data_IF_259385362731
#
_entry.id   IF_259385362731
#
_cell.length_a   1.000
_cell.length_b   1.000
_cell.length_c   1.000
_cell.angle_alpha   90.00
_cell.angle_beta   90.00
_cell.angle_gamma   90.00
#
_symmetry.space_group_name_H-M   'P 1'
#
loop_
_entity.id
_entity.type
_entity.pdbx_description
1 polymer ?
#
# COMPACT_ATOMS: atom_id res chain seq x y z
N UNK A 1 11.56 -21.46 4.03
CA UNK A 1 10.48 -20.52 3.74
C UNK A 1 11.62 -19.48 3.61
N UNK A 2 12.09 -18.70 2.75
CA UNK A 2 13.08 -17.65 3.00
C UNK A 2 12.81 -16.54 3.25
N UNK A 3 11.94 -16.17 2.90
CA UNK A 3 11.19 -14.72 2.21
C UNK A 3 12.25 -13.81 3.53
N UNK A 4 12.23 -13.55 4.60
CA UNK A 4 12.37 -13.08 6.02
C UNK A 4 13.18 -11.62 5.06
N UNK A 5 14.46 -12.14 4.89
CA UNK A 5 15.75 -11.16 4.37
C UNK A 5 15.04 -10.33 3.12
N UNK A 6 14.38 -10.77 2.38
CA UNK A 6 13.36 -10.07 0.81
C UNK A 6 12.39 -9.10 1.42
N UNK A 7 11.89 -9.11 2.47
CA UNK A 7 11.14 -8.18 3.06
C UNK A 7 11.17 -7.34 4.30
N UNK A 8 12.27 -7.11 4.97
CA UNK A 8 12.59 -6.62 6.14
C UNK A 8 12.52 -4.89 6.19
N UNK A 9 11.69 -4.51 6.85
CA UNK A 9 11.48 -3.14 6.97
C UNK A 9 12.40 -1.97 6.93
N UNK A 10 13.60 -2.70 7.85
CA UNK A 10 14.85 -1.69 8.23
C UNK A 10 15.63 -2.01 6.69
N UNK A 11 15.51 -2.25 5.30
CA UNK A 11 16.17 -3.02 5.02
C UNK A 11 15.47 -2.27 3.06
N UNK A 12 14.25 -2.69 3.14
CA UNK A 12 13.25 -2.36 2.21
C UNK A 12 12.39 -1.03 2.43
N UNK A 13 11.87 -0.85 1.10
CA UNK A 13 10.70 0.51 1.45
C UNK A 13 9.31 -0.32 0.58
N UNK A 14 8.30 -0.37 0.97
CA UNK A 14 7.38 -0.57 -0.09
C UNK A 14 7.09 -1.03 -1.65
N UNK A 15 8.22 0.06 -2.39
CA UNK A 15 8.33 -0.32 -3.72
C UNK A 15 9.94 -0.20 -4.53
N UNK A 16 10.67 -0.61 -3.26
CA UNK A 16 11.55 -1.45 -3.38
C UNK A 16 11.75 -2.36 -3.11
N UNK A 17 10.49 -3.61 -2.44
CA UNK A 17 10.53 -5.37 -2.51
C UNK A 17 9.65 -5.69 -3.43
N UNK A 18 10.83 -6.65 -4.35
CA UNK A 18 10.16 -7.00 -5.68
C UNK A 18 9.09 -7.83 -5.40
N UNK A 19 7.70 -8.40 -5.95
CA UNK A 19 6.88 -8.99 -6.12
C UNK A 19 7.36 -10.48 -5.86
N UNK A 20 6.80 -11.17 -4.84
CA UNK A 20 7.04 -12.35 -4.86
C UNK A 20 6.18 -13.14 -4.82
N UNK A 21 6.35 -14.19 -5.56
CA UNK A 21 5.80 -15.43 -6.14
C UNK A 21 5.98 -17.25 -5.00
N UNK A 22 5.36 -17.79 -5.99
CA UNK A 22 4.85 -19.29 -4.97
C UNK A 22 6.36 -19.73 -4.52
N UNK A 23 6.98 -19.43 -5.61
CA UNK A 23 8.68 -20.33 -4.87
C UNK A 23 8.91 -19.72 -3.80
N UNK A 24 8.92 -18.21 -3.05
CA UNK A 24 9.45 -17.32 -2.15
C UNK A 24 8.01 -17.33 -0.82
N UNK A 25 6.92 -18.01 -1.47
CA UNK A 25 5.52 -18.01 -0.45
C UNK A 25 5.74 -19.53 -0.21
N UNK A 26 5.81 -20.56 -0.60
CA UNK A 26 5.98 -21.94 -0.32
C UNK A 26 6.00 -21.89 1.03
N UNK A 27 5.37 -22.47 1.92
CA UNK A 27 5.81 -23.43 3.29
C UNK A 27 6.55 -24.80 3.51
N UNK A 28 7.25 -25.23 4.38
CA UNK A 28 8.03 -26.42 4.43
C UNK A 28 6.81 -27.74 4.09
N UNK A 29 5.52 -27.75 4.23
CA UNK A 29 4.93 -28.72 3.84
C UNK A 29 4.23 -28.36 2.65
N UNK A 30 3.63 -29.29 1.96
CA UNK A 30 3.40 -29.82 0.25
C UNK A 30 2.15 -28.74 0.34
N UNK A 31 2.12 -28.34 -0.94
CA UNK A 31 1.14 -27.49 -1.25
C UNK A 31 0.55 -26.41 -0.60
N UNK A 32 1.15 -25.72 0.56
CA UNK A 32 0.81 -25.16 1.63
C UNK A 32 1.11 -23.60 1.10
N UNK A 33 1.21 -22.40 1.26
CA UNK A 33 1.47 -21.25 0.87
C UNK A 33 0.87 -19.61 1.40
N UNK A 34 1.79 -19.13 2.63
CA UNK A 34 1.51 -17.86 2.84
C UNK A 34 1.78 -16.86 2.42
N UNK A 35 0.15 -15.82 2.02
CA UNK A 35 0.29 -14.93 1.24
C UNK A 35 -0.38 -13.61 1.84
N UNK A 36 -0.23 -12.64 1.48
CA UNK A 36 -1.22 -11.42 1.58
C UNK A 36 -0.18 -10.54 2.71
N UNK A 37 -0.72 -10.02 4.16
CA UNK A 37 0.02 -9.45 5.13
C UNK A 37 0.68 -10.57 5.76
N UNK A 38 0.50 -11.60 5.56
CA UNK A 38 0.68 -12.40 6.84
C UNK A 38 2.54 -12.92 6.42
N UNK A 39 2.45 -12.78 4.58
CA UNK A 39 3.70 -13.42 4.22
C UNK A 39 4.78 -11.97 4.59
N UNK A 40 4.37 -10.88 4.67
CA UNK A 40 5.10 -9.86 5.01
C UNK A 40 5.62 -9.08 6.30
N UNK A 41 5.73 -10.38 7.24
CA UNK A 41 6.17 -10.19 8.60
C UNK A 41 6.33 -8.76 9.52
N UNK A 42 7.09 -8.27 9.33
CA UNK A 42 6.98 -6.93 10.10
C UNK A 42 6.87 -5.98 9.56
N UNK A 43 6.14 -5.58 7.99
CA UNK A 43 6.22 -4.52 7.69
C UNK A 43 4.76 -4.06 7.74
N UNK A 44 4.79 -2.44 8.11
CA UNK A 44 2.99 -1.94 8.63
C UNK A 44 2.48 -1.64 7.87
N UNK A 45 2.74 -1.75 6.73
CA UNK A 45 1.79 -1.93 5.03
C UNK A 45 1.85 -2.37 4.46
N UNK A 46 0.58 -3.00 3.54
CA UNK A 46 0.70 -3.73 2.67
C UNK A 46 -0.21 -3.45 1.74
N UNK A 47 0.44 -3.42 0.23
CA UNK A 47 0.03 -2.70 -1.08
C UNK A 47 -0.90 -4.04 -1.94
N UNK A 48 -2.61 -3.71 -1.74
CA UNK A 48 -3.31 -4.96 -2.36
C UNK A 48 -2.40 -5.31 -3.43
N UNK A 49 -2.21 -4.87 -4.64
CA UNK A 49 -1.82 -5.09 -5.78
C UNK A 49 -0.60 -6.60 -5.30
N UNK A 50 0.46 -5.80 -4.56
CA UNK A 50 1.19 -7.27 -4.46
C UNK A 50 0.54 -8.26 -3.89
N UNK A 51 -0.48 -8.29 -3.02
CA UNK A 51 -1.07 -9.74 -2.85
C UNK A 51 -1.68 -10.22 -4.02
N UNK A 52 -2.60 -9.17 -4.89
CA UNK A 52 -3.23 -9.79 -6.19
C UNK A 52 -1.65 -10.64 -6.87
N UNK A 53 -0.72 -10.15 -6.90
CA UNK A 53 0.24 -10.98 -7.42
C UNK A 53 0.77 -12.32 -7.10
N UNK A 54 0.90 -11.80 -5.63
CA UNK A 54 1.20 -13.18 -4.74
C UNK A 54 -0.13 -14.54 -5.08
N UNK A 55 -0.83 -14.14 -5.15
CA UNK A 55 -2.42 -15.23 -5.73
C UNK A 55 -2.45 -15.48 -6.89
N UNK A 56 -1.56 -14.54 -7.55
CA UNK A 56 -2.12 -15.17 -9.14
C UNK A 56 -0.96 -16.37 -9.47
N UNK A 57 0.13 -16.21 -9.10
CA UNK A 57 1.77 -16.73 -9.13
C UNK A 57 1.22 -18.32 -8.39
N UNK A 58 0.78 -18.24 -7.00
CA UNK A 58 0.39 -19.20 -6.06
C UNK A 58 -0.88 -20.07 -6.84
N UNK A 59 -1.42 -19.19 -7.33
CA UNK A 59 -2.61 -20.27 -8.34
C UNK A 59 -2.14 -20.81 -8.98
N UNK A 60 -1.21 -20.30 -9.91
CA UNK A 60 -0.46 -21.09 -11.25
C UNK A 60 0.23 -22.06 -11.06
N UNK A 61 1.02 -22.25 -9.70
CA UNK A 61 1.68 -23.01 -9.38
C UNK A 61 0.70 -24.53 -8.78
N UNK A 62 -0.63 -23.81 -8.02
CA UNK A 62 -1.27 -24.71 -7.99
C UNK A 62 -2.06 -25.83 -9.03
N UNK A 63 -2.16 -24.96 -10.25
CA UNK A 63 -2.68 -25.74 -11.16
C UNK A 63 -1.89 -26.37 -12.12
N UNK A 64 -0.12 -26.30 -11.70
CA UNK A 64 0.27 -27.20 -12.43
C UNK A 64 1.42 -26.25 -13.45
N UNK A 65 0.72 -25.18 -13.35
CA UNK A 65 1.82 -24.22 -14.96
C UNK A 65 2.71 -23.29 -13.73
N UNK A 66 3.95 -23.95 -13.80
CA UNK A 66 4.72 -23.43 -12.95
C UNK A 66 5.59 -22.18 -13.95
N UNK A 67 5.72 -22.16 -15.44
CA UNK A 67 6.22 -21.27 -16.39
C UNK A 67 5.29 -19.94 -15.84
N UNK A 68 4.13 -20.07 -15.78
CA UNK A 68 3.14 -19.16 -15.63
C UNK A 68 3.44 -18.69 -14.03
N UNK A 69 3.70 -19.72 -12.79
CA UNK A 69 3.90 -19.28 -11.35
C UNK A 69 5.48 -18.25 -10.90
N UNK A 70 6.32 -18.83 -12.06
CA UNK A 70 7.48 -17.82 -11.97
C UNK A 70 7.43 -16.19 -12.86
N UNK A 71 6.87 -16.50 -13.82
CA UNK A 71 6.48 -14.72 -14.39
C UNK A 71 6.41 -13.82 -13.01
N UNK A 72 6.96 -12.29 -13.17
CA UNK A 72 6.36 -11.57 -12.18
C UNK A 72 5.50 -10.81 -13.68
N UNK A 73 4.12 -10.34 -13.02
CA UNK A 73 3.32 -9.63 -14.13
C UNK A 73 3.18 -8.56 -13.10
N UNK A 74 3.37 -7.82 -12.05
CA UNK A 74 3.17 -6.59 -10.92
C UNK A 74 4.97 -5.55 -11.45
N UNK A 75 4.14 -4.83 -11.99
CA UNK A 75 5.42 -3.69 -11.74
C UNK A 75 4.72 -2.25 -10.85
N UNK A 76 5.75 -2.35 -9.87
CA UNK A 76 5.89 -1.01 -9.11
C UNK A 76 6.38 0.15 -9.69
N UNK A 77 6.06 1.46 -9.05
CA UNK A 77 6.51 2.57 -9.36
C UNK A 77 7.90 2.55 -7.88
N UNK A 78 8.81 3.15 -8.33
CA UNK A 78 10.06 3.14 -7.16
C UNK A 78 9.97 3.99 -6.21
N UNK A 79 8.46 4.80 -6.18
CA UNK A 79 8.76 6.05 -5.01
C UNK A 79 8.75 5.53 -3.77
N UNK A 80 8.30 4.38 -3.11
CA UNK A 80 9.01 3.55 -1.78
C UNK A 80 7.19 3.99 -1.39
N UNK A 81 6.18 4.40 -1.66
CA UNK A 81 5.25 4.96 -1.04
C UNK A 81 4.20 4.08 -1.51
N UNK A 82 3.41 3.08 -0.09
CA UNK A 82 2.74 2.19 0.33
C UNK A 82 1.23 3.42 0.13
N UNK A 83 0.88 4.40 -0.40
CA UNK A 83 0.13 5.54 -0.44
C UNK A 83 -1.44 4.84 -1.10
N UNK A 84 -2.15 4.34 0.04
CA UNK A 84 -4.11 3.81 -0.47
C UNK A 84 -4.13 4.63 -1.77
N UNK A 85 -4.98 4.02 -2.45
CA UNK A 85 -5.59 4.69 -3.66
C UNK A 85 -6.16 5.56 -4.06
N UNK A 86 -5.34 6.53 -4.62
CA UNK A 86 -5.18 7.52 -5.97
C UNK A 86 -4.77 8.58 -5.47
N UNK A 87 -3.99 9.08 -6.95
CA UNK A 87 -3.41 11.27 -6.68
C UNK A 87 -2.28 11.35 -6.20
N UNK A 88 -1.34 10.43 -6.04
CA UNK A 88 -0.04 10.85 -5.63
C UNK A 88 0.66 11.78 -6.98
N UNK A 89 0.80 11.26 -8.00
CA UNK A 89 1.40 11.69 -9.24
C UNK A 89 0.35 12.36 -10.23
N UNK A 90 -0.83 12.75 -9.89
CA UNK A 90 -1.87 13.53 -10.39
C UNK A 90 -1.18 14.90 -10.69
N UNK A 91 -0.53 15.73 -12.07
CA UNK A 91 -0.85 16.92 -11.76
C UNK A 91 -1.46 17.80 -11.43
N UNK A 92 -1.30 19.16 -10.72
CA UNK A 92 -2.37 19.33 -9.89
C UNK A 92 -2.74 20.61 -10.76
N UNK A 93 -4.16 20.12 -11.70
CA UNK A 93 -5.03 20.69 -12.51
C UNK A 93 -6.22 20.86 -11.34
N UNK A 94 -6.30 21.89 -10.60
CA UNK A 94 -7.43 22.68 -9.34
C UNK A 94 -6.92 22.35 -8.22
N UNK A 95 -5.55 22.50 -7.58
CA UNK A 95 -5.47 22.86 -6.23
C UNK A 95 -5.87 24.45 -6.31
N UNK A 96 -7.13 24.79 -5.55
CA UNK A 96 -7.35 26.06 -5.52
C UNK A 96 -6.64 26.41 -3.62
N UNK A 97 -6.06 27.37 -4.53
CA UNK A 97 -5.47 28.11 -3.14
C UNK A 97 -5.95 28.52 -1.73
N UNK A 98 -5.92 27.17 -0.89
CA UNK A 98 -6.84 27.60 0.29
C UNK A 98 -7.09 25.88 0.96
N UNK A 99 -6.47 24.65 0.76
CA UNK A 99 -6.25 23.50 1.22
C UNK A 99 -4.98 23.73 2.43
N UNK A 100 -4.95 24.13 3.76
CA UNK A 100 -3.91 23.83 4.24
C UNK A 100 -4.37 22.67 5.34
N UNK A 101 -4.99 21.37 5.21
CA UNK A 101 -5.94 20.11 5.71
C UNK A 101 -4.30 19.33 5.69
N UNK A 102 -3.39 19.52 6.36
CA UNK A 102 -2.98 18.36 6.89
C UNK A 102 -3.59 17.59 7.94
N UNK A 103 -2.95 16.19 7.97
CA UNK A 103 -3.96 15.19 8.94
C UNK A 103 -4.03 15.78 10.24
N UNK A 104 -3.32 16.98 11.15
CA UNK A 104 -3.37 17.51 11.91
C UNK A 104 -3.34 18.87 12.09
N UNK A 105 -4.46 19.35 11.27
CA UNK A 105 -5.20 20.94 10.75
C UNK A 105 -6.06 20.49 11.66
N UNK A 106 -6.25 21.75 12.81
CA UNK A 106 -7.31 22.04 13.73
C UNK A 106 -8.42 22.28 12.11
N UNK A 107 -9.51 21.48 12.29
CA UNK A 107 -10.64 22.06 11.24
C UNK A 107 -11.69 22.89 12.31
N UNK A 108 -11.58 23.67 11.32
CA UNK A 108 -12.46 25.01 11.60
C UNK A 108 -14.03 24.49 11.59
N UNK A 109 -14.59 24.74 12.75
CA UNK A 109 -15.94 24.67 13.46
C UNK A 109 -16.87 25.19 12.80
N UNK A 110 -17.58 24.82 11.62
CA UNK A 110 -19.06 25.42 11.21
C UNK A 110 -20.60 25.05 12.06
N UNK A 111 -20.60 26.26 12.09
CA UNK A 111 -22.36 26.03 12.98
C UNK A 111 -23.29 26.49 12.10
N UNK A 112 -24.18 25.35 12.13
CA UNK A 112 -24.90 25.46 11.40
C UNK A 112 -26.70 25.80 12.11
N UNK A 113 -26.60 27.50 11.63
CA UNK A 113 -28.36 27.92 11.97
C UNK A 113 -28.44 29.28 11.18
N UNK A 114 -29.71 29.30 10.99
CA UNK A 114 -29.69 30.77 10.49
C UNK A 114 -29.81 31.86 11.57
N UNK A 115 -28.92 32.93 11.37
CA UNK A 115 -28.77 34.21 12.16
C UNK A 115 -27.45 33.95 13.22
N UNK A 116 -26.57 33.99 13.01
CA UNK A 116 -25.45 34.91 13.57
C UNK A 116 -24.71 36.30 13.12
N UNK A 117 -24.15 37.12 14.08
CA UNK A 117 -23.56 38.45 13.78
C UNK A 117 -22.13 37.38 13.87
N UNK A 118 -21.26 37.98 13.06
CA UNK A 118 -19.49 37.21 13.21
C UNK A 118 -18.76 37.53 14.17
N UNK A 119 -18.05 36.55 14.85
CA UNK A 119 -16.81 36.63 16.28
C UNK A 119 -16.09 36.64 15.63
N UNK A 120 -14.78 37.67 15.32
CA UNK A 120 -13.46 37.74 15.69
C UNK A 120 -12.99 36.59 16.31
N UNK A 121 -12.00 35.62 15.78
CA UNK A 121 -11.01 34.65 16.49
C UNK A 121 -9.81 35.69 16.63
N UNK A 122 -8.98 36.13 18.20
CA UNK A 122 -8.06 36.69 18.36
C UNK A 122 -7.37 35.53 18.57
N UNK A 123 -5.89 35.55 18.31
CA UNK A 123 -4.77 34.29 18.40
C UNK A 123 -4.08 34.47 19.90
N UNK A 124 -3.70 33.61 19.72
CA UNK A 124 -2.59 33.38 20.59
C UNK A 124 -1.44 32.88 20.20
#
# INVERSE_FOLDING_TARGET
>A
MDLAPLIDPNQHSCGTVYPHGAKELAHPEQDVYVVGMKSYGRAPTFLAMTGYEQVRSVAAALAGDNEAAERVELTLPETGVCGGAGLFDAPNVARSEGDGGGCCATSSVLRIGFGAPAATSGGC
#
